data_IF_755534278319
#
_entry.id   IF_755534278319
#
_cell.length_a   1.000
_cell.length_b   1.000
_cell.length_c   1.000
_cell.angle_alpha   90.00
_cell.angle_beta   90.00
_cell.angle_gamma   90.00
#
_symmetry.space_group_name_H-M   'P 1'
#
loop_
_entity.id
_entity.type
_entity.pdbx_description
1 polymer ?
#
# COMPACT_ATOMS: atom_id res chain seq x y z
N UNK A 1 7.01 25.69 -79.98
CA UNK A 1 8.54 24.38 -79.22
C UNK A 1 8.39 24.91 -77.71
N UNK A 2 8.14 24.66 -76.72
CA UNK A 2 8.32 24.44 -75.34
C UNK A 2 7.63 23.86 -74.45
N UNK A 3 7.88 23.80 -73.90
CA UNK A 3 7.57 23.17 -72.85
C UNK A 3 7.52 23.71 -71.75
N UNK A 4 6.74 23.35 -70.91
CA UNK A 4 6.18 23.46 -69.51
C UNK A 4 6.67 22.74 -69.05
N UNK A 5 8.04 22.91 -68.17
CA UNK A 5 8.16 22.62 -67.35
C UNK A 5 7.53 22.57 -65.49
N UNK A 6 6.26 21.48 -65.57
CA UNK A 6 5.71 21.82 -64.07
C UNK A 6 6.99 21.38 -63.18
N UNK A 7 7.17 22.03 -62.36
CA UNK A 7 7.86 21.40 -61.13
C UNK A 7 7.08 21.40 -59.87
N UNK A 8 7.06 20.05 -60.34
CA UNK A 8 6.15 19.78 -58.67
C UNK A 8 7.06 19.87 -57.63
N UNK A 9 6.64 20.78 -56.87
CA UNK A 9 7.47 20.61 -55.56
C UNK A 9 6.23 19.93 -54.06
N UNK A 10 7.49 18.57 -54.64
CA UNK A 10 6.50 17.64 -53.09
C UNK A 10 6.93 18.58 -51.87
N UNK A 11 5.77 18.64 -51.57
CA UNK A 11 6.14 19.48 -50.21
C UNK A 11 5.99 18.38 -48.77
N UNK A 12 6.82 17.72 -48.70
CA UNK A 12 7.05 16.94 -47.57
C UNK A 12 6.84 17.07 -46.14
N UNK A 13 5.43 17.07 -45.75
CA UNK A 13 4.56 17.32 -45.15
C UNK A 13 5.08 16.71 -43.51
N UNK A 14 6.17 16.95 -43.08
CA UNK A 14 6.63 16.44 -41.59
C UNK A 14 5.62 16.21 -40.99
N UNK A 15 4.81 15.40 -40.63
CA UNK A 15 3.98 14.95 -39.38
C UNK A 15 5.03 14.56 -38.76
N UNK A 16 4.88 15.73 -37.47
CA UNK A 16 5.62 15.44 -36.26
C UNK A 16 4.40 15.19 -35.96
N UNK A 17 4.49 13.52 -35.28
CA UNK A 17 3.46 13.51 -34.14
C UNK A 17 4.00 13.66 -33.10
N UNK A 18 3.20 14.19 -32.40
CA UNK A 18 3.29 14.50 -30.95
C UNK A 18 2.91 13.13 -30.42
N UNK A 19 4.34 12.47 -30.11
CA UNK A 19 4.55 11.67 -29.51
C UNK A 19 3.43 12.40 -27.77
N UNK A 20 2.42 11.78 -27.19
CA UNK A 20 1.62 11.83 -26.21
C UNK A 20 2.52 11.71 -25.35
N UNK A 21 2.78 12.39 -24.24
CA UNK A 21 3.88 12.13 -23.12
C UNK A 21 3.43 10.59 -22.60
N UNK A 22 3.98 9.57 -22.63
CA UNK A 22 3.85 8.45 -22.09
C UNK A 22 3.57 8.86 -20.92
N UNK A 23 2.41 8.55 -20.09
CA UNK A 23 2.42 8.52 -18.52
C UNK A 23 3.09 7.63 -18.30
N UNK A 24 3.78 7.94 -17.49
CA UNK A 24 4.90 7.25 -16.40
C UNK A 24 3.97 6.35 -15.58
N UNK A 25 4.19 5.11 -15.29
CA UNK A 25 3.80 4.33 -14.39
C UNK A 25 3.63 4.66 -13.27
N UNK A 26 2.93 5.16 -12.20
CA UNK A 26 2.54 5.75 -11.19
C UNK A 26 3.49 4.79 -9.88
N UNK A 27 4.26 5.36 -9.50
CA UNK A 27 4.77 4.24 -8.79
C UNK A 27 4.43 3.36 -7.56
N UNK A 28 4.79 1.87 -7.28
CA UNK A 28 3.32 0.94 -7.01
C UNK A 28 3.75 1.43 -5.86
N UNK A 29 1.93 2.32 -5.42
CA UNK A 29 0.93 2.01 -4.17
C UNK A 29 0.94 0.96 -3.57
N UNK A 30 1.37 0.47 -2.30
CA UNK A 30 1.12 -0.42 -1.41
C UNK A 30 -0.12 -0.51 -1.09
N UNK A 31 -0.42 -1.79 -1.34
CA UNK A 31 -2.49 -2.04 -1.13
C UNK A 31 -2.65 -0.93 0.05
N UNK A 32 -4.29 -0.64 0.00
CA UNK A 32 -4.84 0.14 1.51
C UNK A 32 -5.10 -1.70 2.37
N UNK A 33 -5.73 -2.18 0.96
CA UNK A 33 -6.64 -3.81 2.01
C UNK A 33 -5.32 -4.62 1.38
N UNK A 34 -5.53 -5.75 2.24
CA UNK A 34 -4.91 -6.95 1.73
C UNK A 34 -5.97 -7.89 2.72
N UNK A 35 -6.13 -9.04 1.75
CA UNK A 35 -7.51 -10.09 1.90
C UNK A 35 -6.44 -11.28 2.97
N UNK A 36 -6.49 -12.06 3.81
CA UNK A 36 -5.95 -13.06 4.19
C UNK A 36 -6.73 -13.98 4.91
N UNK A 37 -6.19 -15.98 4.62
CA UNK A 37 -7.08 -16.80 4.76
C UNK A 37 -6.54 -17.11 6.41
N UNK A 38 -7.59 -17.64 7.08
CA UNK A 38 -7.37 -18.34 8.24
C UNK A 38 -6.28 -19.23 8.35
N UNK A 39 -5.38 -18.68 9.75
CA UNK A 39 -3.70 -18.76 9.42
C UNK A 39 -2.73 -18.49 8.76
N UNK A 40 -3.21 -17.33 8.20
CA UNK A 40 -2.35 -16.83 7.43
C UNK A 40 -1.87 -15.49 7.29
N UNK A 41 -0.43 -15.21 7.45
CA UNK A 41 0.30 -13.97 7.29
C UNK A 41 0.66 -12.63 6.66
N UNK A 42 -0.36 -11.56 7.08
CA UNK A 42 -0.05 -10.35 6.69
C UNK A 42 1.03 -9.72 7.02
N UNK A 43 2.16 -9.53 5.87
CA UNK A 43 3.12 -8.17 6.14
C UNK A 43 2.52 -6.83 6.58
N UNK A 44 2.67 -6.12 7.49
CA UNK A 44 1.88 -4.36 7.36
C UNK A 44 3.45 -3.91 7.82
N UNK A 45 3.83 -3.12 6.68
CA UNK A 45 4.35 -1.93 6.63
C UNK A 45 4.72 -0.44 7.55
N UNK A 46 5.42 -0.09 8.18
CA UNK A 46 4.73 1.24 9.01
C UNK A 46 5.88 2.35 8.42
N UNK A 47 5.40 2.86 7.87
CA UNK A 47 6.00 4.25 7.53
C UNK A 47 5.67 5.41 8.08
N UNK A 48 6.43 6.45 7.24
CA UNK A 48 6.13 7.86 8.16
C UNK A 48 4.41 8.19 7.69
N UNK A 49 3.75 7.36 6.95
CA UNK A 49 2.49 7.90 6.27
C UNK A 49 1.06 7.10 7.19
N UNK A 50 2.23 5.87 7.69
CA UNK A 50 1.27 4.90 8.77
C UNK A 50 1.56 3.18 8.65
N UNK A 51 -0.01 2.66 8.38
CA UNK A 51 0.06 1.36 8.50
C UNK A 51 -0.25 0.61 7.18
N UNK A 52 0.33 -0.22 5.83
CA UNK A 52 0.45 -0.49 4.93
C UNK A 52 0.37 -1.99 4.82
N UNK A 53 -0.83 -2.69 4.46
CA UNK A 53 -2.04 -2.32 4.68
C UNK A 53 -2.80 -1.67 5.93
N UNK A 54 -3.79 -0.62 5.89
CA UNK A 54 -4.13 -0.26 6.95
C UNK A 54 -5.18 -1.33 7.37
N UNK A 55 -6.17 -1.76 6.14
CA UNK A 55 -7.21 -2.81 6.62
C UNK A 55 -7.06 -4.19 5.87
N UNK A 56 -6.80 -5.04 7.00
CA UNK A 56 -6.64 -6.27 6.93
C UNK A 56 -8.31 -7.05 6.72
N UNK A 57 -8.57 -8.11 5.88
CA UNK A 57 -9.70 -8.51 5.67
C UNK A 57 -9.60 -10.06 5.77
N UNK A 58 -10.38 -10.54 7.34
CA UNK A 58 -9.72 -12.55 7.18
C UNK A 58 -11.48 -13.12 7.56
N UNK A 59 -11.53 -14.04 7.38
CA UNK A 59 -12.99 -14.63 7.91
C UNK A 59 -12.73 -14.54 9.35
N UNK A 60 -14.09 -14.44 10.05
CA UNK A 60 -14.63 -14.36 11.58
C UNK A 60 -14.17 -15.54 12.43
N UNK A 61 -13.77 -14.91 13.39
CA UNK A 61 -12.52 -16.04 14.40
C UNK A 61 -11.86 -16.66 14.57
N UNK A 62 -10.93 -16.28 12.78
CA UNK A 62 -9.64 -16.68 12.32
C UNK A 62 -8.49 -16.38 13.34
N UNK A 63 -7.32 -17.13 13.20
CA UNK A 63 -6.16 -16.64 13.79
C UNK A 63 -5.42 -16.31 12.41
N UNK A 64 -5.02 -15.21 12.51
CA UNK A 64 -3.77 -14.67 11.70
C UNK A 64 -3.17 -13.76 12.29
N UNK A 65 -1.78 -14.10 11.32
CA UNK A 65 -0.49 -13.40 11.98
C UNK A 65 -0.53 -11.89 11.17
N UNK A 66 0.24 -10.90 11.96
CA UNK A 66 0.18 -9.30 11.66
C UNK A 66 1.88 -9.58 12.01
N UNK A 67 2.04 -9.48 10.41
CA UNK A 67 4.02 -8.85 10.91
C UNK A 67 4.37 -7.37 10.41
N UNK A 68 4.27 -7.22 11.80
CA UNK A 68 4.51 -5.99 11.47
C UNK A 68 6.45 -5.20 10.95
N UNK A 69 6.26 -4.60 10.25
CA UNK A 69 7.58 -3.83 9.82
C UNK A 69 7.92 -2.29 9.87
N UNK A 70 8.92 -1.95 10.76
CA UNK A 70 8.96 -0.36 10.75
C UNK A 70 9.97 -0.31 9.69
N UNK A 71 9.93 0.86 8.57
CA UNK A 71 10.91 1.25 7.50
C UNK A 71 11.50 2.17 7.62
N UNK A 72 10.70 3.06 8.85
CA UNK A 72 11.94 4.50 8.66
C UNK A 72 11.36 4.76 10.66
N UNK A 73 12.45 5.37 10.96
CA UNK A 73 12.59 6.03 12.20
C UNK A 73 11.70 7.57 12.15
N UNK A 74 11.05 7.79 10.98
CA UNK A 74 10.07 9.06 11.25
C UNK A 74 9.10 9.25 11.92
N UNK A 75 8.45 9.70 12.68
CA UNK A 75 7.66 10.06 13.78
C UNK A 75 7.10 8.55 14.87
N UNK A 76 6.23 8.25 14.82
CA UNK A 76 5.41 7.56 15.88
C UNK A 76 5.49 6.56 15.74
N UNK A 77 5.40 5.65 14.37
CA UNK A 77 5.50 3.94 14.08
C UNK A 77 6.24 2.86 15.21
N UNK A 78 6.88 3.78 15.86
CA UNK A 78 7.55 2.82 17.47
C UNK A 78 6.80 1.66 18.05
N UNK A 79 5.96 2.50 18.15
CA UNK A 79 4.86 1.38 18.85
C UNK A 79 3.38 1.35 18.55
N UNK A 80 3.29 -0.54 18.91
CA UNK A 80 2.35 -0.64 18.25
C UNK A 80 1.45 -0.96 19.52
N UNK A 81 -0.25 -0.64 19.01
CA UNK A 81 -1.24 -0.86 20.53
C UNK A 81 -2.41 -1.47 19.68
N UNK A 82 -2.52 -2.83 20.31
CA UNK A 82 -3.82 -3.38 20.27
C UNK A 82 -4.80 -3.59 21.68
N UNK A 83 -6.10 -2.63 21.72
CA UNK A 83 -6.52 -2.08 22.79
C UNK A 83 -7.50 -2.97 23.32
N UNK A 84 -8.29 -3.85 21.89
CA UNK A 84 -9.06 -4.97 22.51
C UNK A 84 -8.63 -6.68 22.91
N UNK A 85 -7.16 -6.22 22.59
CA UNK A 85 -6.19 -7.57 23.11
C UNK A 85 -5.24 -6.83 24.69
N UNK A 86 -5.81 -6.00 24.82
CA UNK A 86 -4.44 -5.02 25.57
C UNK A 86 -3.01 -5.25 25.62
N UNK A 87 -2.70 -5.38 24.19
CA UNK A 87 -1.54 -5.89 23.62
C UNK A 87 -0.92 -4.21 23.58
N UNK A 88 0.73 -4.46 23.61
CA UNK A 88 1.51 -3.35 23.49
C UNK A 88 2.87 -4.05 22.86
N UNK A 89 3.47 -3.76 21.73
CA UNK A 89 4.88 -3.88 21.14
C UNK A 89 5.49 -2.80 20.82
N UNK A 90 6.65 -2.93 21.38
CA UNK A 90 7.70 -1.96 20.62
C UNK A 90 7.66 -2.70 19.02
N UNK A 91 7.94 -1.88 18.32
CA UNK A 91 8.46 -2.64 17.12
C UNK A 91 10.01 -1.41 16.06
N UNK A 92 11.11 -2.29 16.28
CA UNK A 92 12.55 -1.88 16.17
C UNK A 92 12.19 -1.49 14.51
N UNK A 93 13.36 -0.44 14.51
CA UNK A 93 13.95 -0.34 12.73
C UNK A 93 14.21 -1.82 12.57
N UNK A 94 13.18 -1.62 10.91
CA UNK A 94 13.91 -3.10 9.97
C UNK A 94 13.56 -4.08 10.76
N UNK A 95 13.04 -4.49 11.59
CA UNK A 95 12.77 -5.73 12.32
C UNK A 95 11.37 -6.27 12.32
N UNK A 96 10.98 -7.40 11.04
CA UNK A 96 9.43 -7.99 11.53
C UNK A 96 9.20 -8.45 13.20
N UNK A 97 8.16 -7.61 13.49
CA UNK A 97 7.41 -8.57 14.36
C UNK A 97 5.99 -9.23 14.41
N UNK A 98 5.66 -10.29 14.21
CA UNK A 98 5.02 -11.12 14.30
C UNK A 98 4.24 -11.12 15.43
N UNK A 99 3.12 -10.74 15.00
CA UNK A 99 1.92 -10.55 16.22
C UNK A 99 0.65 -11.50 15.53
N UNK A 100 -0.22 -12.18 16.43
CA UNK A 100 -0.80 -13.22 16.36
C UNK A 100 -2.05 -12.46 16.64
N UNK A 101 -3.17 -12.68 16.41
CA UNK A 101 -4.37 -12.22 16.16
C UNK A 101 -5.58 -13.03 15.72
N UNK A 102 -6.79 -12.86 16.60
CA UNK A 102 -8.08 -13.63 16.70
C UNK A 102 -8.52 -12.87 15.60
N UNK A 103 -9.37 -12.63 14.40
CA UNK A 103 -10.48 -11.73 13.99
C UNK A 103 -11.88 -12.02 14.82
N UNK A 104 -12.65 -10.76 15.13
CA UNK A 104 -13.74 -10.76 15.96
C UNK A 104 -14.62 -11.27 15.11
N UNK A 105 -15.92 -12.05 15.48
CA UNK A 105 -16.76 -12.69 14.98
C UNK A 105 -17.81 -11.34 14.26
N UNK A 106 -17.71 -9.84 14.81
CA UNK A 106 -18.17 -8.86 14.34
C UNK A 106 -17.96 -7.70 14.72
N UNK A 107 -17.63 -6.56 13.65
CA UNK A 107 -17.05 -5.53 13.89
C UNK A 107 -15.24 -5.68 13.48
N UNK A 108 -14.73 -4.60 14.07
CA UNK A 108 -12.98 -4.70 13.43
C UNK A 108 -12.25 -4.63 14.44
N UNK A 109 -10.80 -5.28 14.80
CA UNK A 109 -9.46 -5.51 15.57
C UNK A 109 -9.34 -4.14 15.52
N UNK A 110 -9.52 -3.24 16.26
CA UNK A 110 -8.33 -1.89 15.39
C UNK A 110 -7.34 -2.07 16.02
N UNK A 111 -5.74 -1.66 15.40
CA UNK A 111 -4.35 -1.61 15.92
C UNK A 111 -4.01 -0.12 15.50
N UNK A 112 -3.19 0.46 16.39
CA UNK A 112 -2.89 1.65 16.28
C UNK A 112 -1.46 1.86 16.64
N UNK A 113 -0.93 3.33 16.92
CA UNK A 113 0.95 3.46 16.82
C UNK A 113 -0.16 3.55 18.50
N UNK A 114 1.35 4.18 19.52
CA UNK A 114 1.12 4.89 20.78
C UNK A 114 1.01 6.18 21.07
N UNK A 115 1.15 7.18 19.95
CA UNK A 115 0.39 8.10 20.35
C UNK A 115 -0.91 8.35 19.39
N UNK A 116 -1.36 7.11 18.64
CA UNK A 116 -2.80 6.95 18.29
C UNK A 116 -2.77 7.74 16.81
N UNK A 117 -1.65 7.94 15.92
CA UNK A 117 -2.05 9.02 15.19
C UNK A 117 -1.86 8.43 13.88
N UNK A 118 -1.22 6.49 14.08
CA UNK A 118 -1.69 5.35 12.86
C UNK A 118 -2.53 4.78 13.16
N UNK A 119 -3.41 4.47 12.39
CA UNK A 119 -4.63 3.53 12.49
C UNK A 119 -4.61 2.35 11.39
N UNK A 120 -5.05 0.98 11.94
CA UNK A 120 -5.40 0.15 11.03
C UNK A 120 -6.45 -0.46 12.14
N UNK A 121 -6.79 -1.91 10.84
CA UNK A 121 -7.74 -2.14 11.57
C UNK A 121 -7.95 -3.70 10.70
N UNK A 122 -8.45 -5.01 11.35
CA UNK A 122 -8.51 -6.40 11.04
C UNK A 122 -10.34 -6.29 10.44
N UNK A 123 -11.01 -6.90 9.71
CA UNK A 123 -12.00 -6.70 9.77
C UNK A 123 -12.60 -7.92 9.53
N UNK A 124 -13.80 -8.46 9.62
CA UNK A 124 -14.19 -9.37 8.60
C UNK A 124 -14.67 -9.35 7.62
N UNK A 125 -14.49 -10.51 6.83
CA UNK A 125 -14.41 -10.98 5.50
C UNK A 125 -15.59 -11.13 4.58
#
# INVERSE_FOLDING_TARGET
MKWARSMMVAAALSALGCKGSEAQPAPPRLPATATVQAGGTVTVLVDGEGYHPAEVRAPAGARVTLAFRRTTDECCGQQLRIPSMNLQRDLPLNVTVPIEVTVPANGALAFTCGMNMYRGSVVVR
#
